data_IF_983800933222
#
_entry.id   IF_983800933222
#
_cell.length_a   1.000
_cell.length_b   1.000
_cell.length_c   1.000
_cell.angle_alpha   90.00
_cell.angle_beta   90.00
_cell.angle_gamma   90.00
#
_symmetry.space_group_name_H-M   'P 1'
#
loop_
_entity.id
_entity.type
_entity.pdbx_description
1 polymer ?
#
# COMPACT_ATOMS: atom_id res chain seq x y z
N UNK A 1 -8.71 -38.45 33.17
CA UNK A 1 -9.13 -37.90 31.80
C UNK A 1 -10.25 -37.06 31.28
N UNK A 2 -11.37 -37.17 31.30
CA UNK A 2 -12.28 -36.48 31.19
C UNK A 2 -12.29 -34.30 31.42
N UNK A 3 -11.56 -34.32 32.56
CA UNK A 3 -11.75 -33.39 32.74
C UNK A 3 -9.90 -32.14 31.60
N UNK A 4 -9.49 -33.61 31.38
CA UNK A 4 -8.48 -32.87 30.62
C UNK A 4 -8.80 -32.71 28.96
N UNK A 5 -9.80 -33.61 28.61
CA UNK A 5 -9.95 -33.59 27.19
C UNK A 5 -10.79 -32.05 27.19
N UNK A 6 -11.54 -31.91 28.32
CA UNK A 6 -12.60 -30.28 28.27
C UNK A 6 -11.26 -29.38 28.47
N UNK A 7 -10.10 -29.55 29.60
CA UNK A 7 -9.30 -28.36 28.86
C UNK A 7 -8.79 -28.27 27.31
N UNK A 8 -8.17 -29.30 27.29
CA UNK A 8 -8.14 -29.40 25.45
C UNK A 8 -8.98 -28.43 24.76
N UNK A 9 -9.91 -29.00 25.04
CA UNK A 9 -11.68 -28.53 23.97
C UNK A 9 -11.67 -27.03 24.48
N UNK A 10 -11.01 -26.61 25.56
CA UNK A 10 -11.37 -24.90 25.82
C UNK A 10 -10.56 -24.19 25.18
N UNK A 11 -8.86 -24.82 25.65
CA UNK A 11 -7.95 -24.29 24.67
C UNK A 11 -7.80 -23.56 23.08
N UNK A 12 -8.53 -25.09 22.75
CA UNK A 12 -8.19 -25.13 21.44
C UNK A 12 -9.68 -24.32 20.33
N UNK A 13 -10.53 -23.91 21.69
CA UNK A 13 -11.60 -22.87 20.89
C UNK A 13 -10.89 -21.65 20.92
N UNK A 14 -10.27 -21.31 22.44
CA UNK A 14 -9.68 -20.06 22.66
C UNK A 14 -8.57 -19.66 21.55
N UNK A 15 -8.02 -20.33 20.64
CA UNK A 15 -6.97 -20.37 19.67
C UNK A 15 -7.40 -20.25 18.61
N UNK A 16 -8.59 -20.68 18.26
CA UNK A 16 -9.66 -20.38 17.06
C UNK A 16 -9.91 -19.40 17.23
N UNK A 17 -10.05 -18.59 18.45
CA UNK A 17 -10.55 -16.98 18.14
C UNK A 17 -9.68 -16.11 18.67
N UNK A 18 -8.23 -16.30 18.01
CA UNK A 18 -6.86 -15.60 18.13
C UNK A 18 -6.90 -15.10 16.64
N UNK A 19 -7.66 -13.45 16.96
CA UNK A 19 -7.16 -13.04 15.38
C UNK A 19 -5.91 -12.64 15.77
N UNK A 20 -5.13 -12.63 13.88
CA UNK A 20 -3.81 -12.25 13.94
C UNK A 20 -3.80 -11.00 14.36
N UNK A 21 -2.57 -10.65 15.26
CA UNK A 21 -1.68 -9.50 15.79
C UNK A 21 -1.91 -8.79 14.17
N UNK A 22 -2.51 -7.84 13.78
CA UNK A 22 -2.08 -7.22 12.43
C UNK A 22 -1.15 -5.93 12.62
N UNK A 23 0.06 -6.99 13.14
CA UNK A 23 1.55 -6.03 13.19
C UNK A 23 2.15 -6.05 12.05
N UNK A 24 2.79 -5.02 11.13
CA UNK A 24 3.45 -4.65 10.18
C UNK A 24 4.77 -5.20 10.03
N UNK A 25 5.03 -6.35 9.24
CA UNK A 25 6.02 -7.28 9.64
C UNK A 25 7.16 -6.83 8.36
N UNK A 26 8.55 -7.24 8.90
CA UNK A 26 9.24 -7.03 7.21
C UNK A 26 9.01 -7.78 6.51
N UNK A 27 8.38 -8.81 6.29
CA UNK A 27 7.80 -9.06 5.18
C UNK A 27 6.67 -8.52 4.28
N UNK A 28 5.93 -7.48 4.85
CA UNK A 28 5.16 -7.01 4.45
C UNK A 28 5.81 -5.64 4.13
N UNK A 29 6.56 -5.15 4.57
CA UNK A 29 7.98 -4.28 3.96
C UNK A 29 8.67 -4.69 2.69
N UNK A 30 8.69 -6.00 2.48
CA UNK A 30 9.66 -6.29 1.40
C UNK A 30 8.83 -6.60 0.25
N UNK A 31 7.04 -6.76 0.56
CA UNK A 31 5.99 -7.17 -0.48
C UNK A 31 5.81 -5.65 -1.03
N UNK A 32 5.50 -4.79 0.30
CA UNK A 32 5.15 -3.40 -0.30
C UNK A 32 6.09 -2.65 -1.23
N UNK A 33 7.72 -2.79 -0.47
CA UNK A 33 9.07 -2.17 -1.60
C UNK A 33 8.78 -3.18 -3.18
N UNK A 34 8.55 -4.16 -3.18
CA UNK A 34 8.43 -5.24 -4.66
C UNK A 34 7.54 -4.42 -5.04
N UNK A 35 6.40 -4.62 -4.68
CA UNK A 35 4.92 -4.16 -5.44
C UNK A 35 5.53 -2.63 -5.90
N UNK A 36 5.75 -1.63 -5.02
CA UNK A 36 6.03 -0.23 -5.26
C UNK A 36 7.22 -0.24 -6.60
N UNK A 37 7.92 -0.83 -6.33
CA UNK A 37 9.06 -1.29 -7.71
C UNK A 37 8.79 -1.36 -8.87
N UNK A 38 7.96 -2.71 -8.92
CA UNK A 38 7.12 -3.06 -10.38
C UNK A 38 5.88 -2.08 -10.46
N UNK A 39 5.61 -1.74 -9.91
CA UNK A 39 3.91 -0.66 -10.73
C UNK A 39 4.38 0.55 -10.54
N UNK A 40 5.48 1.16 -9.89
CA UNK A 40 5.25 3.22 -9.71
C UNK A 40 5.44 3.32 -11.06
N UNK A 41 5.57 3.13 -12.10
CA UNK A 41 4.78 3.88 -13.41
C UNK A 41 3.82 3.69 -13.97
N UNK A 42 2.79 3.07 -13.27
CA UNK A 42 1.50 3.34 -13.06
C UNK A 42 0.71 4.39 -12.39
N UNK A 43 1.63 5.40 -11.64
CA UNK A 43 1.21 6.56 -11.65
C UNK A 43 1.36 7.26 -12.46
N UNK A 44 2.05 7.40 -13.63
CA UNK A 44 1.58 8.35 -14.99
C UNK A 44 0.55 8.20 -15.16
N UNK A 45 -0.37 7.14 -16.20
CA UNK A 45 -1.21 6.78 -16.67
C UNK A 45 -2.46 7.17 -15.60
N UNK A 46 -2.19 6.93 -14.48
CA UNK A 46 -3.57 7.42 -13.04
C UNK A 46 -3.56 8.70 -13.05
N UNK A 47 -2.24 9.79 -12.89
CA UNK A 47 -2.40 11.03 -12.51
C UNK A 47 -2.71 12.06 -13.76
N UNK A 48 -2.57 11.54 -15.06
CA UNK A 48 -3.40 11.50 -16.57
C UNK A 48 -4.60 11.77 -16.49
N UNK A 49 -5.00 10.66 -16.11
CA UNK A 49 -6.17 10.27 -15.95
C UNK A 49 -7.78 11.50 -14.80
N UNK A 50 -7.15 11.37 -13.69
CA UNK A 50 -7.59 12.84 -12.73
C UNK A 50 -7.11 13.95 -13.43
N UNK A 51 -5.91 14.48 -13.56
CA UNK A 51 -5.99 15.66 -14.24
C UNK A 51 -6.74 15.88 -15.24
N UNK A 52 -6.88 14.67 -16.12
CA UNK A 52 -7.67 15.17 -17.38
C UNK A 52 -8.78 15.56 -16.99
N UNK A 53 -9.70 14.75 -16.05
CA UNK A 53 -11.08 15.25 -15.37
C UNK A 53 -11.31 16.46 -14.80
N UNK A 54 -9.98 17.05 -14.03
CA UNK A 54 -10.22 18.18 -13.04
C UNK A 54 -9.89 19.37 -14.15
N UNK A 55 -8.95 19.38 -15.32
CA UNK A 55 -8.95 20.10 -15.84
C UNK A 55 -9.61 20.90 -17.03
N UNK A 56 -10.07 21.91 -16.67
CA UNK A 56 -11.04 22.56 -18.47
C UNK A 56 -10.68 22.09 -19.52
N UNK A 57 -9.30 22.14 -19.75
CA UNK A 57 -8.74 21.81 -21.05
C UNK A 57 -7.94 20.67 -20.84
N UNK A 58 -8.43 19.35 -22.22
CA UNK A 58 -7.60 17.95 -21.94
C UNK A 58 -6.23 18.10 -21.90
N UNK A 59 -5.61 18.86 -22.91
CA UNK A 59 -4.42 19.15 -23.08
C UNK A 59 -3.62 19.41 -22.25
N UNK A 60 -3.95 20.37 -21.36
CA UNK A 60 -3.17 20.86 -20.24
C UNK A 60 -3.62 20.02 -19.11
N UNK A 61 -4.13 19.23 -18.96
CA UNK A 61 -4.49 18.12 -17.69
C UNK A 61 -3.79 17.15 -18.10
N UNK A 62 -3.57 16.69 -19.36
CA UNK A 62 -2.65 15.36 -19.92
C UNK A 62 -1.23 16.35 -19.60
N UNK A 63 -0.80 17.53 -20.06
CA UNK A 63 0.87 17.26 -19.86
C UNK A 63 1.27 17.80 -18.74
N UNK A 64 0.20 18.32 -17.39
CA UNK A 64 0.41 18.46 -16.00
C UNK A 64 0.14 17.15 -15.38
N UNK A 65 -0.91 16.59 -15.64
CA UNK A 65 -0.93 15.14 -15.55
C UNK A 65 0.23 14.44 -15.50
N UNK A 66 0.80 14.34 -16.89
CA UNK A 66 2.23 13.36 -16.96
C UNK A 66 3.12 13.64 -16.32
N UNK A 67 3.48 15.09 -15.84
CA UNK A 67 4.57 15.73 -15.02
C UNK A 67 4.47 15.33 -13.66
N UNK A 68 3.15 15.16 -13.01
CA UNK A 68 2.76 14.92 -11.82
C UNK A 68 3.18 13.53 -11.38
N UNK A 69 2.40 12.90 -12.50
CA UNK A 69 2.73 11.32 -12.65
C UNK A 69 4.04 10.85 -12.33
N UNK A 70 4.70 11.45 -13.46
CA UNK A 70 6.36 10.64 -13.28
C UNK A 70 6.83 11.19 -12.24
N UNK A 71 6.59 12.82 -11.21
CA UNK A 71 7.10 12.89 -10.19
C UNK A 71 6.63 11.77 -9.11
N UNK A 72 5.38 11.48 -9.05
CA UNK A 72 4.65 10.35 -8.31
C UNK A 72 5.79 8.72 -8.27
N UNK A 73 5.79 8.84 -10.03
CA UNK A 73 6.36 7.48 -10.39
C UNK A 73 7.66 7.26 -9.62
N UNK A 74 8.39 8.22 -9.49
CA UNK A 74 9.67 8.35 -9.11
C UNK A 74 9.92 8.11 -7.35
N UNK A 75 8.85 8.56 -6.83
CA UNK A 75 8.69 8.89 -5.14
C UNK A 75 8.92 7.74 -5.03
N UNK A 76 7.54 6.89 -5.55
CA UNK A 76 7.04 5.38 -4.69
C UNK A 76 8.44 4.34 -5.52
N UNK A 77 8.62 4.36 -6.83
CA UNK A 77 10.01 3.88 -7.42
C UNK A 77 11.31 4.06 -6.12
N UNK A 78 11.14 4.95 -5.80
CA UNK A 78 12.11 5.27 -5.00
C UNK A 78 12.08 4.57 -3.30
N UNK A 79 10.46 4.83 -2.47
CA UNK A 79 9.92 4.75 -1.41
C UNK A 79 10.23 2.68 -1.37
N UNK A 80 10.08 2.43 -2.47
CA UNK A 80 9.84 0.98 -3.22
C UNK A 80 11.39 0.27 -2.75
N UNK A 81 12.49 0.65 -3.61
CA UNK A 81 13.33 0.53 -3.38
C UNK A 81 13.98 0.50 -1.85
N UNK A 82 14.25 2.07 -1.47
CA UNK A 82 13.95 1.61 -0.01
C UNK A 82 13.49 1.08 0.99
N UNK A 83 12.33 0.82 0.93
CA UNK A 83 11.70 -0.28 1.37
C UNK A 83 12.49 -1.98 1.15
N UNK A 84 12.44 -2.49 0.03
CA UNK A 84 13.59 -3.67 -0.12
C UNK A 84 14.79 -3.62 0.05
N UNK A 85 15.45 -2.53 0.17
CA UNK A 85 16.72 -2.35 0.72
C UNK A 85 17.02 -2.61 2.93
N UNK A 86 15.60 -1.56 3.18
CA UNK A 86 16.09 -2.02 4.55
C UNK A 86 14.53 -2.72 5.32
N UNK A 87 14.36 -3.63 4.38
CA UNK A 87 12.98 -4.65 4.68
C UNK A 87 13.43 -5.36 6.12
N UNK A 88 14.73 -5.53 6.55
CA UNK A 88 15.18 -6.09 8.05
C UNK A 88 15.26 -5.52 8.98
N UNK A 89 15.42 -4.08 8.57
CA UNK A 89 15.54 -2.85 9.45
C UNK A 89 14.26 -2.14 10.01
N UNK A 90 13.48 -1.87 11.39
CA UNK A 90 12.29 -1.47 11.55
C UNK A 90 12.24 0.14 11.18
N UNK A 91 12.68 0.41 10.05
CA UNK A 91 13.26 2.02 9.56
C UNK A 91 12.28 2.40 8.59
N UNK A 92 10.89 3.25 8.69
CA UNK A 92 10.41 3.73 9.78
C UNK A 92 10.28 2.75 10.74
N UNK A 93 9.65 3.23 11.93
CA UNK A 93 9.33 2.50 13.29
C UNK A 93 7.79 1.50 12.77
N UNK A 94 7.78 0.27 13.05
CA UNK A 94 6.28 -0.42 12.75
C UNK A 94 6.18 -1.04 11.63
N UNK A 95 7.69 -0.62 10.61
CA UNK A 95 7.50 -1.41 9.41
C UNK A 95 6.82 -0.15 8.47
N UNK A 96 6.38 0.99 9.05
CA UNK A 96 5.55 1.61 8.28
C UNK A 96 5.79 2.25 7.09
N UNK A 97 5.24 2.37 5.98
CA UNK A 97 5.20 3.37 5.04
C UNK A 97 5.96 4.20 4.35
N UNK A 98 7.05 4.50 3.84
CA UNK A 98 7.86 5.88 3.59
C UNK A 98 6.94 6.89 2.90
N UNK A 99 5.98 6.14 2.12
CA UNK A 99 5.02 6.66 1.09
C UNK A 99 3.89 6.71 0.66
N UNK A 100 3.25 7.75 0.70
CA UNK A 100 1.62 6.72 1.21
C UNK A 100 0.50 7.54 -0.05
N UNK A 101 -0.01 6.64 -0.47
CA UNK A 101 -0.87 5.08 0.21
C UNK A 101 -0.01 4.27 -0.13
N UNK A 102 -0.24 3.36 0.80
CA UNK A 102 0.48 2.16 0.88
C UNK A 102 1.44 1.61 -1.03
N UNK A 103 0.16 1.01 -1.48
CA UNK A 103 0.58 1.03 -2.74
C UNK A 103 -0.38 1.54 -4.13
N UNK A 104 0.22 1.57 -5.21
CA UNK A 104 -0.52 2.32 -6.19
C UNK A 104 -2.38 2.51 -6.52
N UNK A 105 -2.25 0.67 -6.65
CA UNK A 105 -3.85 0.60 -6.62
C UNK A 105 -5.28 1.60 -5.28
N UNK A 106 -4.46 1.15 -4.14
CA UNK A 106 -5.40 2.12 -3.32
C UNK A 106 -5.57 3.66 -3.68
N UNK A 107 -4.88 4.33 -4.39
CA UNK A 107 -5.63 5.53 -4.94
C UNK A 107 -6.70 5.54 -5.82
N UNK A 108 -6.57 4.90 -5.87
CA UNK A 108 -8.34 4.49 -7.00
C UNK A 108 -9.35 3.96 -6.37
N UNK A 109 -9.25 3.24 -5.26
CA UNK A 109 -10.02 2.50 -4.44
C UNK A 109 -10.64 3.89 -3.25
N UNK A 110 -9.26 4.41 -3.15
CA UNK A 110 -9.74 6.12 -1.86
C UNK A 110 -10.43 7.12 -3.43
N UNK A 111 -10.32 7.10 -4.64
CA UNK A 111 -11.03 8.14 -5.51
C UNK A 111 -12.22 7.42 -5.36
N UNK A 112 -12.95 6.27 -5.66
CA UNK A 112 -13.76 5.52 -5.65
C UNK A 112 -14.94 6.28 -4.56
N UNK A 113 -14.28 5.86 -3.33
CA UNK A 113 -14.89 6.04 -1.98
C UNK A 113 -15.48 7.30 -1.63
N UNK A 114 -14.31 7.93 -2.18
CA UNK A 114 -14.90 9.67 -1.84
C UNK A 114 -15.72 10.18 -2.57
N UNK A 115 -16.05 9.44 -4.06
CA UNK A 115 -17.40 10.53 -4.98
C UNK A 115 -16.41 11.35 -5.60
N UNK A 116 -14.94 11.83 -5.33
CA UNK A 116 -14.40 12.45 -6.25
C UNK A 116 -14.48 12.33 -7.65
N UNK A 117 -15.27 12.80 -8.48
CA UNK A 117 -15.35 12.72 -10.17
C UNK A 117 -14.52 13.24 -10.51
#
# INVERSE_FOLDING_TARGET
MRNAVRLIAVCALVLSLATPAMAKTPGDKLARGIANVATGFLEVPQTIGQEWKESNNAAVGIFAGFFKGMVQAVVRTGSGVWDVLTFPAAIPKDYEPLYHPDYVFDQVEQADKTGSK
#
